data_IF_589223667477
#
_entry.id   IF_589223667477
#
_cell.length_a   1.000
_cell.length_b   1.000
_cell.length_c   1.000
_cell.angle_alpha   90.00
_cell.angle_beta   90.00
_cell.angle_gamma   90.00
#
_symmetry.space_group_name_H-M   'P 1'
#
loop_
_entity.id
_entity.type
_entity.pdbx_description
1 polymer ?
#
# COMPACT_ATOMS: atom_id res chain seq x y z
N UNK A 1 3.42 17.48 3.17
CA UNK A 1 2.19 16.30 3.77
C UNK A 1 1.26 16.92 3.11
N UNK A 2 0.44 15.62 2.26
CA UNK A 2 -0.94 15.99 1.97
C UNK A 2 -2.18 15.93 3.35
N UNK A 3 -3.75 16.57 2.63
CA UNK A 3 -4.53 16.97 3.67
C UNK A 3 -5.40 16.13 3.25
N UNK A 4 -6.03 15.08 4.02
CA UNK A 4 -7.26 14.02 3.49
C UNK A 4 -8.62 15.24 3.25
N UNK A 5 -9.08 14.67 1.90
CA UNK A 5 -10.33 15.09 1.70
C UNK A 5 -11.28 14.50 1.95
N UNK A 6 -12.43 15.03 1.64
CA UNK A 6 -13.55 14.29 2.46
C UNK A 6 -14.42 14.26 0.74
N UNK A 7 -14.57 13.13 0.66
CA UNK A 7 -15.51 12.13 -0.68
C UNK A 7 -16.45 11.53 -0.40
N UNK A 8 -17.91 11.78 -0.37
CA UNK A 8 -18.92 11.10 -0.27
C UNK A 8 -19.13 10.42 1.28
N UNK A 9 -18.48 11.16 2.41
CA UNK A 9 -18.38 10.75 3.52
C UNK A 9 -17.25 9.96 4.28
N UNK A 10 -16.82 9.69 3.37
CA UNK A 10 -15.36 8.90 3.59
C UNK A 10 -13.86 9.77 3.36
N UNK A 11 -13.00 9.50 3.77
CA UNK A 11 -11.54 10.18 3.88
C UNK A 11 -11.01 9.82 2.45
N UNK A 12 -10.63 10.72 1.81
CA UNK A 12 -9.78 10.12 0.09
C UNK A 12 -8.24 10.96 0.60
N UNK A 13 -7.06 10.11 0.11
CA UNK A 13 -5.71 9.98 0.08
C UNK A 13 -5.66 10.43 -1.50
N UNK A 14 -4.39 10.83 -1.81
CA UNK A 14 -4.25 10.34 -3.11
C UNK A 14 -3.22 9.53 -3.26
N UNK A 15 -2.44 8.72 -3.72
CA UNK A 15 -1.50 8.59 -4.11
C UNK A 15 -0.72 9.06 -5.29
N UNK A 16 0.53 9.01 -4.94
CA UNK A 16 1.44 10.22 -6.51
C UNK A 16 1.50 9.00 -7.33
N UNK A 17 1.33 9.82 -8.27
CA UNK A 17 0.94 8.80 -9.74
C UNK A 17 2.53 8.37 -10.04
N UNK A 18 3.32 9.16 -9.72
CA UNK A 18 5.15 8.45 -10.01
C UNK A 18 5.05 7.14 -9.36
N UNK A 19 4.41 7.23 -8.10
CA UNK A 19 4.25 5.24 -7.40
C UNK A 19 3.57 4.45 -8.43
N UNK A 20 2.26 4.75 -8.73
CA UNK A 20 1.76 4.09 -9.70
C UNK A 20 2.34 3.80 -10.68
N UNK A 21 3.00 4.60 -10.81
CA UNK A 21 3.90 4.38 -12.87
C UNK A 21 5.15 3.57 -12.20
N UNK A 22 6.26 3.35 -11.27
CA UNK A 22 6.93 2.41 -10.36
C UNK A 22 6.41 1.05 -10.22
N UNK A 23 5.07 0.77 -9.84
CA UNK A 23 4.72 -0.30 -9.36
C UNK A 23 4.09 -0.70 -10.67
N UNK A 24 3.58 -0.31 -11.74
CA UNK A 24 3.52 -1.18 -13.13
C UNK A 24 1.54 -1.15 -12.70
N UNK A 25 0.93 -0.53 -12.03
CA UNK A 25 -0.47 0.21 -11.08
C UNK A 25 -1.56 0.64 -12.56
N UNK A 26 -0.28 2.14 -13.17
CA UNK A 26 -1.05 2.43 -14.25
C UNK A 26 0.03 1.77 -15.80
N UNK A 27 -0.78 1.94 -16.65
CA UNK A 27 -0.57 2.14 -18.21
C UNK A 27 0.13 2.82 -18.75
N UNK A 28 1.36 2.43 -20.32
CA UNK A 28 1.80 3.64 -20.21
C UNK A 28 1.24 4.88 -21.11
N UNK A 29 0.21 4.95 -20.89
CA UNK A 29 -0.49 6.25 -21.11
C UNK A 29 -1.15 7.06 -19.73
N UNK A 30 -0.98 6.16 -19.39
CA UNK A 30 -0.92 6.81 -17.40
C UNK A 30 -2.61 6.66 -17.07
N UNK A 31 -3.57 5.76 -17.83
CA UNK A 31 -4.88 5.40 -16.75
C UNK A 31 -4.80 3.73 -16.21
N UNK A 32 -6.00 4.23 -15.17
CA UNK A 32 -5.31 2.55 -14.93
C UNK A 32 -6.49 1.34 -15.41
N UNK A 33 -5.48 0.26 -15.54
CA UNK A 33 -6.05 -0.84 -15.59
C UNK A 33 -7.89 -1.50 -15.35
N UNK A 34 -8.49 -1.88 -16.33
CA UNK A 34 -10.04 -1.66 -15.96
C UNK A 34 -10.67 -2.33 -14.71
N UNK A 35 -9.59 -3.84 -14.62
CA UNK A 35 -9.92 -4.89 -13.46
C UNK A 35 -8.73 -3.88 -12.30
N UNK A 36 -8.30 -2.99 -11.84
CA UNK A 36 -7.30 -2.90 -10.74
C UNK A 36 -8.26 -2.44 -9.85
N UNK A 37 -7.97 -3.21 -8.81
CA UNK A 37 -8.47 -3.28 -7.37
C UNK A 37 -7.70 -3.14 -6.41
N UNK A 38 -8.46 -2.49 -5.20
CA UNK A 38 -7.21 -2.18 -3.98
C UNK A 38 -8.04 -2.62 -2.74
N UNK A 39 -7.74 -2.95 -1.42
CA UNK A 39 -7.72 -2.86 0.07
C UNK A 39 -7.50 -1.86 0.58
N UNK A 40 -8.31 -1.57 1.62
CA UNK A 40 -7.44 -0.60 2.81
C UNK A 40 -8.23 -1.30 4.16
N UNK A 41 -6.90 -1.73 5.14
CA UNK A 41 -7.41 -2.75 5.98
C UNK A 41 -6.45 -1.37 6.81
N UNK A 42 -7.37 -2.08 8.43
CA UNK A 42 -6.24 -1.12 9.68
C UNK A 42 -5.80 -1.99 9.71
N UNK A 43 -4.22 -1.32 10.04
CA UNK A 43 -3.39 -2.32 10.84
C UNK A 43 -3.56 -1.93 12.55
N UNK A 44 -3.50 -0.46 12.63
CA UNK A 44 -3.75 -0.33 14.42
C UNK A 44 -4.58 1.56 14.60
N UNK A 45 -4.52 2.02 15.27
CA UNK A 45 -4.67 2.85 15.61
C UNK A 45 -4.10 4.19 14.67
N UNK A 46 -5.43 4.57 13.96
CA UNK A 46 -4.97 5.65 13.01
C UNK A 46 -3.71 5.05 11.65
N UNK A 47 -3.47 3.91 11.65
CA UNK A 47 -2.33 3.21 11.09
C UNK A 47 -3.22 2.30 9.92
N UNK A 48 -3.39 2.45 8.65
CA UNK A 48 -3.63 1.92 7.64
C UNK A 48 -3.09 1.75 6.16
N UNK A 49 -3.19 0.32 5.39
CA UNK A 49 -2.34 -0.53 4.65
C UNK A 49 -3.14 -0.24 3.65
N UNK A 50 -2.88 0.63 2.11
CA UNK A 50 -3.26 0.14 1.11
C UNK A 50 -2.72 -0.86 0.36
N UNK A 51 -3.16 -1.94 0.02
CA UNK A 51 -2.46 -2.48 -0.83
C UNK A 51 -3.38 -2.89 -2.56
N UNK A 52 -2.55 -2.89 -3.79
CA UNK A 52 -3.06 -3.12 -4.65
C UNK A 52 -3.62 -4.67 -5.66
N UNK A 53 -4.05 -4.83 -6.24
CA UNK A 53 -3.98 -6.41 -6.70
C UNK A 53 -3.07 -6.30 -7.80
N UNK A 54 -2.35 -7.44 -7.49
CA UNK A 54 -0.96 -7.45 -8.82
C UNK A 54 -1.59 -7.68 -10.22
N UNK A 55 -1.29 -7.77 -11.58
CA UNK A 55 -1.38 -8.06 -12.60
C UNK A 55 -2.47 -9.58 -13.08
N UNK A 56 -2.78 -10.62 -11.69
CA UNK A 56 -3.45 -12.03 -11.80
C UNK A 56 -4.79 -11.57 -11.13
N UNK A 57 -4.71 -10.05 -10.48
CA UNK A 57 -6.24 -9.90 -9.57
C UNK A 57 -5.41 -10.34 -8.09
N UNK A 58 -4.91 -10.99 -7.64
CA UNK A 58 -4.09 -11.36 -6.10
C UNK A 58 -4.31 -10.12 -5.22
N UNK A 59 -4.04 -10.40 -4.07
CA UNK A 59 -3.64 -9.08 -3.23
C UNK A 59 -2.38 -9.77 -2.52
N UNK A 60 -1.35 -9.27 -2.54
CA UNK A 60 -0.32 -9.62 -1.78
C UNK A 60 -0.54 -9.60 -0.18
N UNK A 61 -0.25 -10.35 0.31
CA UNK A 61 -0.46 -10.70 1.56
C UNK A 61 0.86 -9.95 2.59
N UNK A 62 -0.20 -9.13 3.68
CA UNK A 62 0.93 -7.68 4.17
C UNK A 62 1.99 -8.36 4.81
N UNK A 63 1.92 -9.60 5.35
CA UNK A 63 2.99 -10.30 6.24
C UNK A 63 4.15 -11.00 4.91
N UNK A 64 3.73 -11.07 3.63
CA UNK A 64 5.00 -11.30 2.85
C UNK A 64 5.22 -10.26 1.88
N UNK A 65 4.96 -8.99 2.40
CA UNK A 65 5.31 -8.03 1.96
C UNK A 65 7.03 -7.36 2.46
N UNK A 66 8.25 -7.74 1.31
CA UNK A 66 9.64 -6.84 1.87
C UNK A 66 9.66 -5.96 3.00
N UNK A 67 8.69 -5.00 3.00
CA UNK A 67 8.53 -3.91 4.23
C UNK A 67 8.70 -4.78 5.80
N UNK A 68 7.67 -5.83 5.94
CA UNK A 68 7.08 -6.42 7.23
C UNK A 68 8.34 -7.32 7.33
N UNK A 69 9.00 -7.82 6.16
CA UNK A 69 9.83 -9.01 6.80
C UNK A 69 11.30 -7.97 6.95
N UNK A 70 11.72 -6.97 6.38
CA UNK A 70 12.50 -6.11 7.07
C UNK A 70 12.42 -5.24 8.65
N UNK A 71 11.25 -5.40 8.68
CA UNK A 71 11.06 -4.65 10.62
C UNK A 71 10.81 -5.77 11.02
N UNK A 72 10.45 -6.66 10.75
CA UNK A 72 10.91 -7.89 11.46
C UNK A 72 11.61 -8.32 11.88
N UNK A 73 12.83 -8.74 10.57
CA UNK A 73 14.61 -9.02 10.99
C UNK A 73 15.11 -7.70 11.80
N UNK A 74 14.42 -6.22 11.49
CA UNK A 74 15.32 -5.69 12.32
C UNK A 74 15.03 -5.49 14.18
N UNK A 75 13.45 -5.94 14.40
CA UNK A 75 13.26 -6.29 15.76
C UNK A 75 13.99 -7.25 16.55
N UNK A 76 14.12 -8.56 15.55
CA UNK A 76 15.03 -9.36 15.86
C UNK A 76 16.54 -9.28 16.41
N UNK A 77 16.85 -8.69 15.45
CA UNK A 77 18.02 -7.89 15.81
C UNK A 77 18.50 -6.80 16.51
N UNK A 78 17.48 -6.53 17.31
CA UNK A 78 17.86 -5.58 18.65
C UNK A 78 17.32 -6.35 19.72
N UNK A 79 16.28 -7.31 19.74
CA UNK A 79 16.21 -8.12 21.08
C UNK A 79 17.32 -9.01 21.13
N UNK A 80 18.03 -9.54 20.01
CA UNK A 80 19.48 -10.29 20.26
C UNK A 80 20.15 -9.26 21.28
N UNK A 81 20.59 -8.35 20.99
CA UNK A 81 21.65 -7.13 22.18
C UNK A 81 21.01 -6.65 23.34
N UNK A 82 20.00 -7.69 23.43
CA UNK A 82 19.71 -6.70 25.25
C UNK A 82 19.65 -8.43 26.54
#
# INVERSE_FOLDING_TARGET
MQKLRVKNGSGMATIPKTFLEQDGVVDPDGEFPNEQALTVDRLDERVYVVRMTDEEGGLPAVEETDYVGRVVAQKLLECDHH
#
